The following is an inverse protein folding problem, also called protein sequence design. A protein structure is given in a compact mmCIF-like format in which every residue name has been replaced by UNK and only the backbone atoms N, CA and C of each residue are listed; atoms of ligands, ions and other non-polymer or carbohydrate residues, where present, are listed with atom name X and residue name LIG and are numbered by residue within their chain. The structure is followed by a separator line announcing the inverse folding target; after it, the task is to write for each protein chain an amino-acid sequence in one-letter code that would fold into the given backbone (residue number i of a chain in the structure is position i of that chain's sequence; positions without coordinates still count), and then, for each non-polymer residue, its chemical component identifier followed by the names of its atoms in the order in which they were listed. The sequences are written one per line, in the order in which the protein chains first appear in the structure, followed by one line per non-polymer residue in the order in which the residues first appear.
data_IF_303220317296
#
_entry.id   IF_303220317296
#
_cell.length_a   1.000
_cell.length_b   1.000
_cell.length_c   1.000
_cell.angle_alpha   90.00
_cell.angle_beta   90.00
_cell.angle_gamma   90.00
#
_symmetry.space_group_name_H-M   'P 1'
#
loop_
_entity.id
_entity.type
_entity.pdbx_description
1 polymer ?
#
# COMPACT_ATOMS: atom_id res chain seq x y z
N UNK A 1 -19.88 4.02 0.88
CA UNK A 1 -20.34 3.08 2.44
C UNK A 1 -19.59 4.03 3.06
N UNK A 2 -19.68 4.57 4.38
CA UNK A 2 -19.21 4.97 5.20
C UNK A 2 -18.11 4.48 6.09
N UNK A 3 -16.96 4.69 6.36
CA UNK A 3 -15.90 3.49 7.37
C UNK A 3 -16.38 3.68 8.19
N UNK A 4 -16.82 2.70 9.28
CA UNK A 4 -16.97 2.44 10.63
C UNK A 4 -16.21 3.30 11.86
N UNK A 5 -16.58 4.15 12.79
CA UNK A 5 -15.39 4.44 13.69
C UNK A 5 -13.85 3.43 14.25
N UNK A 6 -14.44 1.72 14.44
CA UNK A 6 -13.33 1.29 15.06
C UNK A 6 -12.56 1.24 13.52
N UNK A 7 -12.64 1.50 12.08
CA UNK A 7 -11.73 1.21 11.24
C UNK A 7 -11.53 2.80 11.19
N UNK A 8 -11.63 4.10 11.28
CA UNK A 8 -11.09 4.92 11.37
C UNK A 8 -9.78 4.93 12.29
N UNK A 9 -10.33 4.61 13.54
CA UNK A 9 -9.20 4.74 14.67
C UNK A 9 -8.04 3.71 14.18
N UNK A 10 -7.95 2.73 13.59
CA UNK A 10 -7.17 1.90 13.01
C UNK A 10 -6.23 2.83 11.75
N UNK A 11 -6.78 3.30 10.93
CA UNK A 11 -6.07 3.94 10.16
C UNK A 11 -5.61 5.03 10.54
N UNK A 12 -6.39 6.04 11.46
CA UNK A 12 -5.35 6.99 12.36
C UNK A 12 -3.93 6.19 12.89
N UNK A 13 -3.81 5.48 13.20
CA UNK A 13 -2.97 4.51 14.58
C UNK A 13 -1.63 3.96 12.81
N UNK A 14 -2.50 3.99 12.09
CA UNK A 14 -1.42 3.65 10.75
C UNK A 14 -0.22 4.83 10.94
N UNK A 15 -1.39 5.54 10.19
CA UNK A 15 -1.17 7.52 9.74
C UNK A 15 -0.02 7.74 10.61
N UNK A 16 0.24 7.30 11.94
CA UNK A 16 0.71 8.04 12.89
C UNK A 16 2.13 7.38 13.05
N UNK A 17 1.80 5.64 12.57
CA UNK A 17 3.22 4.76 12.66
C UNK A 17 4.11 5.47 11.94
N UNK A 18 3.79 5.69 10.29
CA UNK A 18 3.82 6.60 9.32
C UNK A 18 4.63 7.59 10.01
N UNK A 19 4.18 8.53 10.29
CA UNK A 19 4.84 9.55 11.08
C UNK A 19 5.94 9.14 11.66
N UNK A 20 6.14 8.41 12.70
CA UNK A 20 6.62 8.20 13.44
C UNK A 20 8.33 7.37 13.26
N UNK A 21 8.02 6.85 11.92
CA UNK A 21 9.08 6.10 11.03
C UNK A 21 9.80 7.40 10.39
N UNK A 22 9.59 8.34 9.81
CA UNK A 22 10.16 9.65 9.23
C UNK A 22 10.52 10.48 10.30
N UNK A 23 10.20 10.57 11.16
CA UNK A 23 10.76 10.87 12.74
C UNK A 23 11.95 10.28 12.97
N UNK A 24 11.90 8.83 12.75
CA UNK A 24 13.35 8.23 13.38
C UNK A 24 14.48 7.68 12.16
N UNK A 25 13.61 8.08 11.29
CA UNK A 25 14.35 7.32 9.47
C UNK A 25 14.25 9.06 8.69
N UNK A 26 15.39 9.96 9.50
CA UNK A 26 15.18 11.16 8.80
C UNK A 26 15.93 11.16 7.58
N UNK A 27 16.96 10.31 7.45
CA UNK A 27 17.48 9.94 5.68
C UNK A 27 16.24 9.25 4.73
N UNK A 28 15.26 8.85 4.92
CA UNK A 28 14.11 8.26 4.74
C UNK A 28 12.94 9.37 3.94
N UNK A 29 12.58 9.08 2.29
CA UNK A 29 11.57 9.88 2.15
C UNK A 29 10.48 9.01 1.25
N UNK A 30 10.75 7.49 1.33
CA UNK A 30 9.71 6.68 1.30
C UNK A 30 9.89 5.39 1.75
N UNK A 31 8.45 4.67 2.11
CA UNK A 31 8.32 3.31 2.81
C UNK A 31 7.84 2.66 2.02
N UNK A 32 7.62 1.63 2.05
CA UNK A 32 6.65 0.80 1.56
C UNK A 32 5.95 -0.28 3.20
N UNK A 33 4.51 -0.57 3.21
CA UNK A 33 4.19 -1.63 4.52
C UNK A 33 2.80 -2.40 3.94
N UNK A 34 2.67 -3.67 4.52
CA UNK A 34 1.33 -4.06 4.09
C UNK A 34 0.43 -3.20 5.09
N UNK A 35 -0.70 -3.27 4.17
CA UNK A 35 -2.25 -2.14 4.19
C UNK A 35 -2.96 -3.08 5.92
N UNK A 36 -3.46 -2.13 6.12
CA UNK A 36 -4.30 -2.89 7.00
C UNK A 36 -5.42 -2.73 6.68
N UNK A 37 -6.66 -4.15 7.13
CA UNK A 37 -7.78 -4.31 6.61
C UNK A 37 -8.75 -2.98 6.00
N UNK A 38 -8.73 -1.81 7.79
CA UNK A 38 -9.32 -0.92 7.47
C UNK A 38 -8.63 0.43 6.24
N UNK A 39 -7.54 0.02 6.05
CA UNK A 39 -6.92 0.79 4.96
C UNK A 39 -7.59 0.64 3.19
N UNK A 40 -7.48 -1.14 3.51
CA UNK A 40 -8.29 -1.47 1.90
C UNK A 40 -9.46 -1.09 1.76
N UNK A 41 -10.26 -1.25 3.02
CA UNK A 41 -11.95 -1.13 3.64
C UNK A 41 -12.35 0.52 2.96
N UNK A 42 -11.43 1.11 3.45
CA UNK A 42 -11.21 2.61 2.91
C UNK A 42 -11.55 3.17 1.48
N UNK A 43 -9.94 2.58 1.08
CA UNK A 43 -9.32 2.74 -0.62
C UNK A 43 -10.81 2.25 -1.23
N UNK A 44 -11.71 0.83 -0.85
CA UNK A 44 -12.82 0.44 -1.44
C UNK A 44 -14.00 1.30 -1.30
N UNK A 45 -14.08 1.86 0.01
CA UNK A 45 -15.65 2.92 -0.01
C UNK A 45 -15.28 4.52 -0.83
N UNK A 46 -13.86 4.80 -1.15
CA UNK A 46 -13.35 5.72 -2.40
C UNK A 46 -13.67 5.40 -3.49
N UNK A 47 -13.68 4.44 -4.27
CA UNK A 47 -13.86 3.86 -5.25
C UNK A 47 -12.23 3.79 -5.84
N UNK A 48 -11.02 3.96 -4.61
CA UNK A 48 -9.82 3.68 -5.75
C UNK A 48 -9.89 2.38 -5.99
N UNK A 49 -10.57 1.68 -5.21
CA UNK A 49 -10.44 -0.01 -6.11
C UNK A 49 -11.77 -0.79 -5.59
N UNK A 50 -12.14 -1.20 -6.42
CA UNK A 50 -13.75 -1.71 -6.49
C UNK A 50 -14.14 -3.76 -6.16
N UNK A 51 -13.07 -3.93 -6.83
CA UNK A 51 -12.81 -5.68 -6.54
C UNK A 51 -12.26 -6.06 -5.23
N UNK A 52 -12.67 -7.07 -4.77
CA UNK A 52 -12.09 -7.81 -3.53
C UNK A 52 -10.62 -8.52 -3.58
N UNK A 53 -9.74 -8.06 -2.75
CA UNK A 53 -8.41 -8.81 -3.16
C UNK A 53 -8.57 -10.32 -3.24
N UNK A 54 -8.01 -11.01 -4.31
CA UNK A 54 -7.53 -12.34 -4.26
C UNK A 54 -6.76 -13.12 -3.88
N UNK A 55 -6.92 -14.27 -3.93
CA UNK A 55 -5.88 -15.00 -2.97
C UNK A 55 -4.31 -14.95 -3.61
N UNK A 56 -3.48 -15.00 -2.81
CA UNK A 56 -2.75 -14.98 -2.87
C UNK A 56 -1.71 -13.69 -3.47
N UNK A 57 -2.56 -12.18 -3.51
CA UNK A 57 -2.13 -11.01 -3.92
C UNK A 57 -2.62 -10.32 -2.33
N UNK A 58 -1.84 -9.54 -1.86
CA UNK A 58 -1.85 -8.89 -1.00
C UNK A 58 -2.03 -7.17 -1.14
N UNK A 59 -2.70 -6.25 0.29
CA UNK A 59 -2.80 -4.92 -0.35
C UNK A 59 -1.36 -4.75 0.41
N UNK A 60 -0.71 -3.60 -0.11
CA UNK A 60 0.12 -2.60 0.74
C UNK A 60 -0.28 -1.35 0.42
N UNK A 61 0.51 -0.59 1.37
CA UNK A 61 0.46 1.11 1.20
C UNK A 61 2.21 1.77 0.92
N UNK A 62 2.09 2.13 -0.04
CA UNK A 62 3.26 3.08 -0.31
C UNK A 62 3.50 4.62 0.26
N UNK A 63 4.11 5.66 1.67
CA UNK A 63 4.23 6.51 1.68
C UNK A 63 5.24 7.29 1.05
N UNK A 64 5.25 8.26 0.56
CA UNK A 64 6.11 9.40 0.52
C UNK A 64 6.02 10.64 1.31
N UNK A 65 7.17 11.35 2.07
CA UNK A 65 6.96 12.26 2.76
C UNK A 65 7.39 13.23 1.78
N UNK A 66 7.00 14.26 1.82
CA UNK A 66 7.18 15.50 0.68
C UNK A 66 7.90 16.77 1.61
N UNK A 67 8.28 17.42 1.01
CA UNK A 67 8.98 18.58 1.43
C UNK A 67 8.63 19.31 2.24
N UNK A 68 6.97 19.46 2.47
CA UNK A 68 6.68 20.29 3.43
C UNK A 68 6.07 19.42 4.66
N UNK A 69 7.16 18.11 4.78
CA UNK A 69 6.37 17.32 6.18
C UNK A 69 5.41 16.75 5.68
N UNK A 70 4.63 17.17 4.87
CA UNK A 70 3.26 16.12 4.83
C UNK A 70 3.44 14.60 4.50
N UNK A 71 2.46 13.80 4.65
CA UNK A 71 2.46 12.30 4.50
C UNK A 71 2.10 11.87 2.86
N UNK A 72 1.94 11.66 1.68
CA UNK A 72 1.21 11.14 0.54
C UNK A 72 1.32 9.52 1.01
N UNK A 73 -0.13 8.99 0.62
CA UNK A 73 -0.06 7.58 0.72
C UNK A 73 -0.98 6.88 -0.80
N UNK A 74 -0.32 6.07 -0.79
CA UNK A 74 -0.63 5.30 -2.25
C UNK A 74 -0.78 3.44 -1.94
N UNK A 75 -2.23 2.80 -2.27
CA UNK A 75 -2.76 1.97 -1.87
C UNK A 75 -2.00 1.02 -3.10
N UNK A 76 -1.19 0.05 -2.99
CA UNK A 76 -0.84 -0.90 -4.09
C UNK A 76 -1.22 -2.20 -3.94
N UNK A 77 -0.91 -3.42 -4.73
CA UNK A 77 -1.03 -4.68 -4.55
C UNK A 77 0.17 -5.50 -4.87
N UNK A 78 0.46 -6.61 -4.44
CA UNK A 78 1.34 -7.75 -4.59
C UNK A 78 1.50 -8.66 -4.33
N UNK A 79 2.15 -9.41 -5.10
CA UNK A 79 1.88 -11.43 -4.10
C UNK A 79 2.27 -11.23 -2.72
N UNK A 80 1.46 -11.98 -2.00
CA UNK A 80 1.58 -12.22 -0.68
C UNK A 80 2.70 -12.60 -0.02
N UNK A 81 4.23 -12.85 -0.84
CA UNK A 81 5.40 -13.03 0.17
C UNK A 81 6.08 -11.84 -0.40
N UNK A 82 6.01 -10.56 -0.85
CA UNK A 82 6.72 -9.26 -1.04
C UNK A 82 7.20 -8.68 -0.08
N UNK A 83 8.32 -8.74 -0.13
CA UNK A 83 9.09 -8.14 1.22
C UNK A 83 9.33 -6.48 1.22
N UNK A 84 8.78 -6.13 2.67
CA UNK A 84 8.36 -4.47 2.62
C UNK A 84 9.78 -4.27 3.10
N UNK A 85 10.82 -4.59 3.78
CA UNK A 85 12.40 -3.88 3.65
C UNK A 85 12.97 -3.51 2.89
N UNK A 86 12.63 -2.55 2.14
CA UNK A 86 13.24 -1.92 0.92
C UNK A 86 14.12 -0.76 1.37
N UNK A 87 14.91 -0.92 0.51
CA UNK A 87 16.18 0.53 0.27
C UNK A 87 14.91 1.70 -0.26
N UNK A 88 15.34 2.81 0.07
CA UNK A 88 15.00 4.04 -0.41
C UNK A 88 15.00 4.23 -1.77
N UNK A 89 15.62 3.80 -2.91
CA UNK A 89 15.49 3.32 -4.22
C UNK A 89 14.02 2.68 -4.47
N UNK A 90 13.56 1.48 -3.78
CA UNK A 90 13.01 0.48 -4.47
C UNK A 90 11.61 1.06 -3.80
N UNK A 91 11.88 1.34 -2.30
CA UNK A 91 10.46 2.29 -2.12
C UNK A 91 10.07 3.10 -2.81
N UNK A 92 10.55 4.31 -3.61
CA UNK A 92 9.92 5.09 -4.80
C UNK A 92 9.64 4.93 -5.79
N UNK A 93 10.50 3.54 -6.18
CA UNK A 93 9.83 2.91 -7.66
C UNK A 93 8.31 1.76 -6.71
N UNK A 94 8.29 1.69 -6.16
CA UNK A 94 6.95 1.06 -5.83
C UNK A 94 5.86 2.52 -5.56
N UNK A 95 6.36 3.59 -4.76
CA UNK A 95 5.94 4.34 -4.24
C UNK A 95 4.78 4.66 -5.88
N UNK A 96 5.64 4.61 -6.93
CA UNK A 96 5.31 5.13 -8.35
C UNK A 96 4.81 4.21 -8.62
N UNK A 97 4.38 3.00 -8.56
CA UNK A 97 3.93 1.97 -9.43
C UNK A 97 2.93 1.96 -8.70
N UNK A 98 2.67 2.23 -7.46
CA UNK A 98 1.33 1.92 -6.40
C UNK A 98 0.17 3.14 -6.96
N UNK A 99 0.85 4.44 -6.71
CA UNK A 99 -0.07 5.45 -7.47
C UNK A 99 -0.69 5.07 -9.23
N UNK A 100 -0.53 4.08 -9.62
CA UNK A 100 -1.18 3.79 -10.59
C UNK A 100 -2.15 2.31 -10.76
N UNK A 101 -1.96 1.91 -9.62
CA UNK A 101 -2.56 0.35 -9.10
C UNK A 101 -4.48 0.84 -9.04
N UNK A 102 -4.79 0.11 -9.87
CA UNK A 102 -6.54 -0.03 -10.23
C UNK A 102 -6.62 -1.65 -9.82
N UNK A 103 -8.14 -1.88 -10.65
CA UNK A 103 -9.23 -2.87 -10.72
C UNK A 103 -7.91 -3.90 -11.38
N UNK A 104 -7.50 -3.17 -12.70
CA UNK A 104 -7.13 -4.04 -13.60
C UNK A 104 -5.62 -4.76 -13.38
N UNK A 105 -4.75 -3.89 -12.42
CA UNK A 105 -3.94 -4.18 -11.69
C UNK A 105 -3.95 -5.50 -11.17
N UNK A 106 -4.74 -5.35 -10.44
CA UNK A 106 -5.11 -6.65 -9.44
C UNK A 106 -5.68 -7.87 -9.82
N UNK A 107 -6.52 -7.90 -11.09
CA UNK A 107 -6.84 -8.95 -11.96
C UNK A 107 -5.35 -9.51 -12.48
N UNK A 108 -4.82 -8.74 -13.26
CA UNK A 108 -3.23 -8.95 -14.06
C UNK A 108 -2.39 -9.79 -12.54
N UNK A 109 -2.35 -9.34 -11.56
CA UNK A 109 -1.51 -9.95 -10.41
C UNK A 109 -2.03 -11.43 -10.27
N UNK A 110 -3.46 -11.27 -9.71
CA UNK A 110 -3.96 -12.87 -9.62
C UNK A 110 -3.97 -13.41 -10.75
N UNK A 111 -4.16 -12.96 -11.65
CA UNK A 111 -3.75 -14.39 -13.05
C UNK A 111 -2.05 -14.63 -12.49
N UNK A 112 -1.32 -14.01 -12.63
CA UNK A 112 0.61 -13.87 -12.73
C UNK A 112 0.37 -15.03 -11.13
N UNK A 113 -0.36 -14.95 -10.65
CA UNK A 113 0.36 -15.99 -9.38
C UNK A 113 -0.38 -17.41 -9.23
N UNK A 114 -1.63 -17.01 -9.74
CA UNK A 114 -2.39 -18.53 -10.02
C UNK A 114 -1.41 -19.34 -11.63
N UNK A 115 -0.72 -18.56 -12.17
CA UNK A 115 -0.09 -19.48 -13.33
C UNK A 115 1.49 -20.13 -12.40
N UNK A 116 1.35 -19.50 -11.47
CA UNK A 116 3.14 -19.32 -11.05
C UNK A 116 4.25 -18.97 -11.13
N UNK A 117 3.53 -17.67 -12.21
CA UNK A 117 4.77 -16.43 -12.42
C UNK A 117 6.11 -16.87 -12.10
N UNK A 118 6.68 -17.79 -13.02
CA UNK A 118 8.00 -17.46 -12.90
C UNK A 118 8.79 -16.45 -13.38
N UNK A 119 9.40 -15.68 -12.55
CA UNK A 119 10.27 -14.10 -13.29
C UNK A 119 11.71 -15.02 -13.47
N UNK A 120 11.57 -14.94 -14.71
CA UNK A 120 13.03 -14.32 -15.75
C UNK A 120 13.94 -13.61 -14.97
#
# INVERSE_FOLDING_TARGET
MAVPPKMRRIILACREADAKFFARRQDRQHRVRLAARAEIALARSEGAITLPVPAGVRGFVAVERRPDEALHWAIGFEPEHTNTDLDERAAHAAYLEFLQHDDATLCDLAARVRTGGATA
#
